data_IF_739227313374
#
_entry.id   IF_739227313374
#
_cell.length_a   1.000
_cell.length_b   1.000
_cell.length_c   1.000
_cell.angle_alpha   90.00
_cell.angle_beta   90.00
_cell.angle_gamma   90.00
#
_symmetry.space_group_name_H-M   'P 1'
#
loop_
_entity.id
_entity.type
_entity.pdbx_description
1 polymer ?
#
# COMPACT_ATOMS: atom_id res chain seq x y z
N UNK A 1 25.72 45.12 13.25
CA UNK A 1 24.40 44.96 12.75
C UNK A 1 23.76 43.82 13.78
N UNK A 2 23.07 44.47 14.80
CA UNK A 2 22.23 43.94 15.78
C UNK A 2 20.83 43.24 15.27
N UNK A 3 20.68 41.76 15.47
CA UNK A 3 19.18 40.85 14.64
C UNK A 3 18.31 41.26 15.64
N UNK A 4 17.32 41.83 15.54
CA UNK A 4 16.17 41.78 16.50
C UNK A 4 15.14 40.24 16.39
N UNK A 5 15.16 40.31 17.46
CA UNK A 5 14.31 39.16 17.76
C UNK A 5 12.88 38.55 16.99
N UNK A 6 12.24 39.82 16.89
CA UNK A 6 10.94 39.49 15.92
C UNK A 6 11.30 39.54 14.44
N UNK A 7 12.87 39.88 13.66
CA UNK A 7 12.88 39.18 12.52
C UNK A 7 13.50 38.22 12.26
N UNK A 8 14.39 37.14 13.38
CA UNK A 8 14.61 35.92 13.64
C UNK A 8 13.48 35.59 13.93
N UNK A 9 12.07 35.77 14.55
CA UNK A 9 10.91 34.83 14.31
C UNK A 9 9.95 35.00 12.88
N UNK A 10 10.13 35.72 12.75
CA UNK A 10 9.95 36.53 11.05
C UNK A 10 10.38 34.64 10.45
N UNK A 11 12.04 35.22 10.41
CA UNK A 11 12.81 34.35 9.21
C UNK A 11 12.30 32.66 9.79
N UNK A 12 12.36 32.41 11.05
CA UNK A 12 11.84 30.86 11.08
C UNK A 12 10.24 30.66 10.69
N UNK A 13 9.47 31.45 11.04
CA UNK A 13 7.68 31.41 10.44
C UNK A 13 8.41 31.31 8.95
N UNK A 14 9.05 31.84 8.29
CA UNK A 14 8.81 31.85 6.76
C UNK A 14 9.77 30.47 6.31
N UNK A 15 10.63 29.79 6.91
CA UNK A 15 11.42 29.05 6.57
C UNK A 15 10.38 27.32 6.98
N UNK A 16 9.74 27.31 7.88
CA UNK A 16 8.71 26.24 8.40
C UNK A 16 7.76 26.30 6.84
N UNK A 17 7.14 27.96 6.65
CA UNK A 17 6.04 27.83 5.25
C UNK A 17 6.56 27.18 4.32
N UNK A 18 8.08 27.64 3.90
CA UNK A 18 8.61 26.86 3.25
C UNK A 18 8.28 25.50 3.07
N UNK A 19 9.22 24.81 4.08
CA UNK A 19 9.47 23.55 3.88
C UNK A 19 8.10 23.11 3.80
N UNK A 20 7.17 23.62 5.05
CA UNK A 20 5.86 22.60 4.53
C UNK A 20 5.42 22.72 2.89
N UNK A 21 5.53 23.63 2.36
CA UNK A 21 4.83 23.73 0.54
C UNK A 21 5.38 23.17 -0.13
N UNK A 22 7.20 22.75 0.21
CA UNK A 22 7.62 21.85 -0.59
C UNK A 22 7.10 20.21 0.17
N UNK A 23 7.16 20.18 0.90
CA UNK A 23 6.52 18.88 1.15
C UNK A 23 5.08 18.56 0.42
N UNK A 24 4.47 19.63 0.67
CA UNK A 24 3.16 19.41 -0.08
C UNK A 24 3.02 19.01 -1.39
N UNK A 25 3.94 19.76 -2.30
CA UNK A 25 4.30 19.73 -3.48
C UNK A 25 5.12 17.58 -3.48
N UNK A 26 5.70 17.93 -3.12
CA UNK A 26 6.16 16.85 -3.15
C UNK A 26 5.42 15.41 -3.06
N UNK A 27 3.92 15.70 -2.07
CA UNK A 27 3.07 14.80 -1.64
C UNK A 27 2.31 14.80 -3.21
N UNK A 28 1.97 15.93 -3.11
CA UNK A 28 1.05 15.90 -4.08
C UNK A 28 1.23 15.38 -5.73
N UNK A 29 2.06 15.83 -5.84
CA UNK A 29 2.74 15.43 -7.24
C UNK A 29 3.32 14.28 -7.81
N UNK A 30 3.54 13.64 -6.08
CA UNK A 30 3.83 11.97 -6.13
C UNK A 30 5.39 12.07 -6.71
N UNK A 31 6.20 12.87 -6.15
CA UNK A 31 8.04 13.33 -6.15
C UNK A 31 8.78 12.22 -5.50
N UNK A 32 7.70 10.96 -4.43
CA UNK A 32 8.32 10.74 -3.73
C UNK A 32 7.72 9.04 -3.86
N UNK A 33 7.98 7.71 -4.56
CA UNK A 33 7.09 6.88 -4.82
C UNK A 33 7.06 5.83 -3.24
N UNK A 34 6.04 5.67 -2.69
CA UNK A 34 5.35 5.16 -2.09
C UNK A 34 4.79 4.44 -2.35
N UNK A 35 4.97 3.90 -3.41
CA UNK A 35 4.12 2.27 -3.74
C UNK A 35 4.94 0.82 -2.91
N UNK A 36 3.68 -0.05 -2.54
CA UNK A 36 4.31 -1.16 -1.86
C UNK A 36 5.17 -1.97 -2.92
N UNK A 37 5.02 -1.82 -4.08
CA UNK A 37 5.37 -2.92 -5.06
C UNK A 37 7.16 -2.12 -4.87
N UNK A 38 7.38 -1.03 -4.66
CA UNK A 38 8.99 -0.57 -4.50
C UNK A 38 9.70 -1.02 -3.65
N UNK A 39 10.97 -1.51 -3.09
CA UNK A 39 11.17 -1.92 -2.27
C UNK A 39 11.74 -0.69 -1.36
N UNK A 40 11.63 -0.52 -0.15
CA UNK A 40 11.63 1.16 0.48
C UNK A 40 13.17 0.61 1.17
N UNK A 41 13.63 1.51 1.30
CA UNK A 41 15.54 1.38 1.50
C UNK A 41 15.47 0.53 3.07
N UNK A 42 16.40 0.09 3.14
CA UNK A 42 16.76 -0.93 4.23
C UNK A 42 16.16 -0.31 5.68
N UNK A 43 16.24 0.76 6.17
CA UNK A 43 15.80 1.26 7.26
C UNK A 43 14.91 1.37 7.42
N UNK A 44 14.24 1.70 6.19
CA UNK A 44 12.59 1.92 6.51
C UNK A 44 11.90 0.54 6.42
N UNK A 45 12.58 -0.53 5.49
CA UNK A 45 12.06 -1.43 5.46
C UNK A 45 12.49 -2.29 6.67
N UNK A 46 13.54 -2.41 7.49
CA UNK A 46 13.67 -2.35 8.86
C UNK A 46 12.22 -2.14 9.96
N UNK A 47 11.90 -1.17 9.87
CA UNK A 47 10.63 -0.41 10.80
C UNK A 47 9.64 -1.36 10.33
N UNK A 48 9.38 -1.37 9.35
CA UNK A 48 8.19 -1.89 8.44
C UNK A 48 7.86 -3.81 9.19
N UNK A 49 8.89 -4.36 8.69
CA UNK A 49 8.56 -5.83 7.96
C UNK A 49 8.35 -6.48 8.88
N UNK A 50 9.28 -6.41 10.46
CA UNK A 50 8.34 -7.32 11.64
C UNK A 50 7.18 -6.48 12.05
N UNK A 51 6.37 -5.66 11.50
CA UNK A 51 5.22 -5.12 12.40
C UNK A 51 4.03 -5.52 11.19
N UNK A 52 4.22 -5.42 10.37
CA UNK A 52 2.88 -6.02 9.22
C UNK A 52 3.06 -7.73 9.08
N UNK A 53 3.80 -7.96 9.23
CA UNK A 53 4.22 -9.70 9.48
C UNK A 53 4.14 -10.08 10.59
N UNK A 54 3.96 -9.67 11.43
CA UNK A 54 3.32 -9.81 12.90
C UNK A 54 2.16 -9.21 13.40
N UNK A 55 1.50 -8.73 12.33
CA UNK A 55 0.16 -8.55 12.27
C UNK A 55 -0.69 -9.76 11.95
N UNK A 56 -0.15 -10.01 10.76
CA UNK A 56 -0.88 -11.29 9.92
C UNK A 56 -0.47 -12.55 10.78
N UNK A 57 0.26 -12.89 11.24
CA UNK A 57 0.60 -13.81 12.00
C UNK A 57 0.19 -14.34 13.17
N UNK A 58 -0.16 -12.98 13.96
CA UNK A 58 -0.63 -13.16 15.33
C UNK A 58 -2.15 -13.52 15.04
N UNK A 59 -2.83 -12.90 14.14
CA UNK A 59 -4.25 -12.59 13.83
C UNK A 59 -4.86 -13.52 12.96
N UNK A 60 -3.85 -14.59 12.04
CA UNK A 60 -4.32 -15.35 11.32
C UNK A 60 -3.51 -16.87 11.72
N UNK A 61 -3.18 -17.02 12.39
CA UNK A 61 -2.73 -18.69 13.19
C UNK A 61 -3.91 -19.36 13.51
N UNK A 62 -5.06 -18.35 14.61
CA UNK A 62 -6.03 -19.37 15.51
C UNK A 62 -6.88 -18.90 15.02
N UNK A 63 -7.29 -19.04 13.35
CA UNK A 63 -8.56 -18.36 12.24
C UNK A 63 -8.35 -19.85 11.47
N UNK A 64 -9.25 -20.89 12.06
CA UNK A 64 -9.31 -22.30 11.14
C UNK A 64 -10.44 -21.28 9.47
N UNK A 65 -10.02 -21.73 8.54
CA UNK A 65 -10.32 -21.21 7.48
C UNK A 65 -12.06 -21.96 7.54
N UNK A 66 -12.91 -20.85 7.21
CA UNK A 66 -14.58 -21.40 7.14
C UNK A 66 -14.54 -22.07 5.96
N UNK A 67 -15.90 -23.77 6.20
CA UNK A 67 -16.21 -24.21 5.26
C UNK A 67 -16.94 -23.07 4.23
N UNK A 68 -16.62 -23.33 2.68
CA UNK A 68 -17.18 -21.95 2.13
C UNK A 68 -18.69 -22.47 1.70
N UNK A 69 -19.54 -21.29 2.29
CA UNK A 69 -20.74 -21.19 1.95
C UNK A 69 -21.28 -20.80 -0.23
N UNK A 70 -22.81 -21.11 -0.36
CA UNK A 70 -22.51 -20.93 -1.55
C UNK A 70 -22.58 -19.07 -1.62
N UNK A 71 -23.20 -18.82 -0.84
CA UNK A 71 -23.29 -17.49 -0.85
C UNK A 71 -21.82 -16.63 -0.52
N UNK A 72 -20.63 -17.48 -0.16
CA UNK A 72 -19.54 -16.67 0.26
C UNK A 72 -18.25 -16.65 -0.95
N UNK A 73 -18.71 -18.03 -1.90
CA UNK A 73 -18.51 -18.20 -3.31
C UNK A 73 -19.02 -17.40 -4.41
N UNK A 74 -20.40 -16.84 -3.93
CA UNK A 74 -21.19 -15.90 -4.66
C UNK A 74 -20.47 -15.19 -4.39
N UNK A 75 -20.14 -13.96 -3.34
CA UNK A 75 -19.86 -12.92 -3.06
C UNK A 75 -18.28 -12.63 -3.53
N UNK A 76 -17.29 -13.94 -3.37
CA UNK A 76 -15.93 -14.02 -3.60
C UNK A 76 -15.90 -13.70 -5.21
N UNK A 77 -17.14 -14.51 -6.38
CA UNK A 77 -16.75 -14.43 -7.76
C UNK A 77 -16.64 -13.38 -8.62
N UNK A 78 -16.71 -12.45 -7.80
CA UNK A 78 -16.94 -11.29 -8.81
C UNK A 78 -15.65 -10.47 -8.80
N UNK A 79 -15.04 -10.87 -7.03
CA UNK A 79 -13.69 -10.22 -7.28
C UNK A 79 -12.53 -11.26 -7.79
N UNK A 80 -12.54 -12.27 -8.33
CA UNK A 80 -11.90 -13.40 -8.42
C UNK A 80 -11.74 -12.78 -9.94
N UNK A 81 -12.95 -12.77 -10.74
CA UNK A 81 -13.26 -12.54 -12.00
C UNK A 81 -12.36 -11.21 -12.68
N UNK A 82 -12.70 -10.33 -11.48
CA UNK A 82 -11.77 -8.69 -11.94
C UNK A 82 -10.35 -8.93 -11.36
N UNK A 83 -9.51 -9.39 -10.66
CA UNK A 83 -8.23 -9.48 -10.08
C UNK A 83 -7.63 -10.69 -10.37
N UNK A 84 -8.00 -11.82 -10.65
CA UNK A 84 -7.38 -13.32 -10.57
C UNK A 84 -7.69 -13.87 -12.00
N UNK A 85 -9.02 -13.85 -12.50
CA UNK A 85 -9.03 -14.84 -13.51
C UNK A 85 -8.45 -14.36 -14.96
N UNK A 86 -7.53 -12.65 -14.82
CA UNK A 86 -6.86 -12.54 -16.31
C UNK A 86 -5.93 -13.81 -16.23
N UNK A 87 -5.10 -14.09 -15.34
CA UNK A 87 -3.60 -14.82 -15.37
C UNK A 87 -4.35 -16.48 -14.83
N UNK A 88 -5.52 -16.91 -13.77
CA UNK A 88 -5.28 -18.01 -13.33
C UNK A 88 -6.57 -18.77 -14.24
N UNK A 89 -7.02 -18.32 -15.33
CA UNK A 89 -8.47 -18.65 -15.85
C UNK A 89 -9.56 -18.41 -15.23
N UNK A 90 -11.09 -18.35 -15.56
CA UNK A 90 -12.07 -18.30 -14.94
C UNK A 90 -12.39 -19.89 -14.40
N UNK A 91 -12.83 -19.89 -13.03
CA UNK A 91 -13.62 -21.30 -12.65
C UNK A 91 -15.01 -21.49 -13.49
N UNK A 92 -14.34 -22.77 -14.41
CA UNK A 92 -15.37 -22.78 -14.91
C UNK A 92 -15.90 -22.55 -16.93
N UNK A 93 -14.37 -21.68 -16.76
CA UNK A 93 -14.06 -21.28 -18.69
C UNK A 93 -13.32 -21.93 -19.10
N UNK A 94 -13.19 -22.59 -20.08
CA UNK A 94 -12.40 -23.43 -20.98
C UNK A 94 -11.05 -22.59 -21.29
N UNK A 95 -9.86 -23.33 -20.31
CA UNK A 95 -9.00 -22.73 -20.44
C UNK A 95 -8.07 -22.32 -21.41
N UNK A 96 -7.78 -20.96 -21.60
CA UNK A 96 -7.37 -20.35 -22.97
C UNK A 96 -6.25 -20.60 -23.62
N UNK A 97 -5.72 -21.88 -23.91
CA UNK A 97 -4.50 -22.31 -24.45
C UNK A 97 -3.95 -23.72 -24.11
N UNK A 98 -4.73 -24.95 -24.29
CA UNK A 98 -4.32 -26.26 -24.71
C UNK A 98 -5.65 -27.30 -25.24
N UNK A 99 -4.97 -28.55 -26.03
CA UNK A 99 -6.03 -28.81 -26.79
C UNK A 99 -6.39 -30.24 -25.98
N UNK A 100 -7.69 -30.14 -26.14
CA UNK A 100 -8.56 -31.73 -25.79
C UNK A 100 -8.78 -32.15 -26.87
N UNK A 101 -7.77 -32.90 -27.48
CA UNK A 101 -7.96 -33.78 -28.57
C UNK A 101 -6.73 -34.45 -29.10
#
# INVERSE_FOLDING_TARGET
>A
MTIDWKSLLLGALAMLVLLILIALLVILTGGYNVAATERHSPITAWRSTPRSATRCRGRGNDIAAPELTPAMVAAGAGEYKTMCAHCHDGVGERAIGGPHE
#
